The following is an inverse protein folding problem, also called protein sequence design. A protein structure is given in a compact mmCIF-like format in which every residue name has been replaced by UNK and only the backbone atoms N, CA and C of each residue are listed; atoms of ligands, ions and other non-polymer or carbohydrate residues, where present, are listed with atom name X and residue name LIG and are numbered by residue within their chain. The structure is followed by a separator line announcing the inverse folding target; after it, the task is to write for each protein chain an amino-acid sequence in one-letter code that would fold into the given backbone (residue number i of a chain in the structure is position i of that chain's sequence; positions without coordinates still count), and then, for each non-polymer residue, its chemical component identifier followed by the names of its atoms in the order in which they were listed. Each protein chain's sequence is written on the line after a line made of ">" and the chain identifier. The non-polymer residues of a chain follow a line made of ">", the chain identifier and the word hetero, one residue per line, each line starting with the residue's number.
data_IF_264065527674
#
_entry.id   IF_264065527674
#
_cell.length_a   1.000
_cell.length_b   1.000
_cell.length_c   1.000
_cell.angle_alpha   90.00
_cell.angle_beta   90.00
_cell.angle_gamma   90.00
#
_symmetry.space_group_name_H-M   'P 1'
#
loop_
_entity.id
_entity.type
_entity.pdbx_description
1 polymer ?
#
# COMPACT_ATOMS: atom_id res chain seq x y z
N UNK A 1 -18.33 -40.70 -0.72
CA UNK A 1 -17.33 -39.98 -0.12
C UNK A 1 -16.74 -40.99 1.43
N UNK A 2 -16.01 -41.65 1.37
CA UNK A 2 -15.36 -42.59 2.23
C UNK A 2 -15.59 -42.17 3.70
N UNK A 3 -16.41 -42.52 4.61
CA UNK A 3 -16.45 -41.83 6.36
C UNK A 3 -14.78 -41.92 6.84
N UNK A 4 -14.25 -40.97 7.41
CA UNK A 4 -12.97 -40.94 7.73
C UNK A 4 -12.93 -41.33 8.90
N UNK A 5 -12.38 -42.58 9.66
CA UNK A 5 -12.67 -43.15 10.89
C UNK A 5 -11.30 -42.84 11.57
N UNK A 6 -11.18 -41.81 12.12
CA UNK A 6 -9.99 -41.74 12.99
C UNK A 6 -9.06 -43.07 13.89
N UNK A 7 -8.10 -43.94 13.10
CA UNK A 7 -7.82 -44.66 13.80
C UNK A 7 -6.96 -44.25 15.23
N UNK A 8 -7.79 -43.93 16.20
CA UNK A 8 -7.68 -44.22 17.67
C UNK A 8 -8.17 -45.27 18.20
N UNK A 9 -6.92 -45.80 18.82
CA UNK A 9 -7.01 -47.03 20.03
C UNK A 9 -6.50 -48.52 19.32
N UNK A 10 -5.11 -48.75 19.65
CA UNK A 10 -4.67 -50.28 19.39
C UNK A 10 -5.72 -50.96 20.56
N UNK A 11 -6.72 -51.69 20.42
CA UNK A 11 -7.26 -53.14 20.80
C UNK A 11 -7.10 -54.14 20.08
N UNK A 12 -5.63 -54.44 20.35
CA UNK A 12 -5.64 -55.89 19.21
C UNK A 12 -6.16 -57.42 19.95
N UNK A 13 -7.42 -57.70 18.85
CA UNK A 13 -7.60 -59.05 18.47
C UNK A 13 -6.21 -59.85 18.92
N UNK A 14 -5.82 -60.32 20.04
CA UNK A 14 -4.98 -61.57 20.00
C UNK A 14 -5.57 -62.67 19.15
N UNK A 15 -4.85 -63.54 18.71
CA UNK A 15 -4.88 -64.68 18.05
C UNK A 15 -5.73 -64.36 16.82
N UNK A 16 -4.77 -63.49 15.75
CA UNK A 16 -4.81 -64.00 13.82
C UNK A 16 -3.16 -64.80 14.10
N UNK A 17 -3.08 -66.08 13.33
CA UNK A 17 -1.89 -66.30 13.51
C UNK A 17 -0.51 -66.06 12.92
N UNK A 18 0.70 -66.12 13.64
CA UNK A 18 1.60 -65.36 13.48
C UNK A 18 2.31 -65.17 12.02
N UNK A 19 1.85 -66.02 10.87
CA UNK A 19 2.60 -65.79 9.33
C UNK A 19 1.27 -64.96 8.56
N UNK A 20 -0.02 -64.52 8.95
CA UNK A 20 -0.55 -63.74 8.63
C UNK A 20 -0.16 -62.69 8.98
N UNK A 21 0.34 -62.04 10.05
CA UNK A 21 0.54 -60.91 10.69
C UNK A 21 1.68 -59.61 9.99
N UNK A 22 2.77 -61.09 9.54
CA UNK A 22 4.03 -60.52 8.83
C UNK A 22 3.19 -60.23 7.62
N UNK A 23 3.01 -60.92 7.15
CA UNK A 23 2.30 -60.76 5.49
C UNK A 23 1.76 -59.49 5.38
N UNK A 24 0.63 -59.40 6.51
CA UNK A 24 -0.52 -58.05 6.47
C UNK A 24 0.90 -56.52 6.65
N UNK A 25 2.16 -56.59 7.73
CA UNK A 25 2.64 -55.93 7.74
C UNK A 25 3.86 -55.08 6.36
N UNK A 26 4.48 -56.69 6.38
CA UNK A 26 4.75 -56.12 4.04
C UNK A 26 4.21 -55.66 3.38
N UNK A 27 2.66 -56.10 2.97
CA UNK A 27 1.79 -55.46 2.40
C UNK A 27 1.39 -54.05 2.92
N UNK A 28 1.66 -53.92 3.65
CA UNK A 28 1.07 -52.18 4.26
C UNK A 28 2.64 -51.14 4.43
N UNK A 29 3.77 -52.11 5.02
CA UNK A 29 4.83 -51.04 4.17
C UNK A 29 4.96 -50.81 3.16
N UNK A 30 4.69 -52.00 2.09
CA UNK A 30 4.72 -51.71 0.43
C UNK A 30 3.56 -50.26 0.39
N UNK A 31 2.48 -50.63 0.62
CA UNK A 31 1.51 -49.50 -0.02
C UNK A 31 1.70 -48.31 0.60
N UNK A 32 2.34 -48.00 1.53
CA UNK A 32 3.10 -46.54 2.42
C UNK A 32 3.92 -46.61 1.49
N UNK A 33 4.48 -47.14 1.14
CA UNK A 33 5.93 -46.67 0.23
C UNK A 33 5.16 -46.12 -1.14
N UNK A 34 4.42 -47.03 -1.84
CA UNK A 34 3.90 -46.58 -2.84
C UNK A 34 3.27 -45.59 -2.75
N UNK A 35 2.39 -45.15 -1.89
CA UNK A 35 1.62 -43.82 -1.82
C UNK A 35 2.40 -42.59 -1.32
N UNK A 36 3.16 -42.77 -0.59
CA UNK A 36 4.20 -41.63 -0.31
C UNK A 36 4.93 -40.93 -1.72
N UNK A 37 5.66 -42.29 -2.29
CA UNK A 37 6.53 -42.28 -3.84
C UNK A 37 5.32 -41.08 -4.86
N UNK A 38 4.08 -40.82 -4.88
CA UNK A 38 3.27 -40.00 -5.52
C UNK A 38 3.35 -38.71 -4.65
N UNK A 39 3.37 -38.58 -3.43
CA UNK A 39 3.44 -37.23 -3.03
C UNK A 39 4.87 -36.33 -3.00
N UNK A 40 5.78 -36.89 -2.73
CA UNK A 40 7.44 -37.06 -3.00
C UNK A 40 7.37 -36.52 -4.71
N UNK A 41 6.76 -36.75 -5.50
CA UNK A 41 6.97 -36.58 -7.15
C UNK A 41 6.19 -35.48 -7.07
N UNK A 42 4.98 -35.24 -6.55
CA UNK A 42 3.99 -34.04 -6.52
C UNK A 42 4.93 -32.65 -6.02
N UNK A 43 5.48 -32.99 -4.71
CA UNK A 43 6.33 -32.00 -4.12
C UNK A 43 7.53 -31.56 -4.92
N UNK A 44 8.38 -32.66 -5.30
CA UNK A 44 9.09 -31.98 -6.30
C UNK A 44 8.96 -31.42 -7.70
N UNK A 45 7.33 -31.23 -8.26
CA UNK A 45 6.93 -30.43 -9.41
C UNK A 45 6.74 -28.91 -8.96
N UNK A 46 5.62 -29.07 -7.55
CA UNK A 46 5.30 -27.62 -6.81
C UNK A 46 6.70 -27.04 -6.65
N UNK A 47 7.22 -27.80 -6.23
CA UNK A 47 9.22 -27.02 -5.55
C UNK A 47 9.81 -26.28 -6.98
N UNK A 48 9.55 -27.21 -8.02
CA UNK A 48 10.13 -26.94 -9.45
C UNK A 48 9.53 -25.66 -9.90
N UNK A 49 7.96 -25.56 -9.85
CA UNK A 49 7.52 -24.35 -10.25
C UNK A 49 7.42 -23.66 -9.55
N UNK A 50 7.40 -23.43 -8.18
CA UNK A 50 7.75 -22.48 -7.46
C UNK A 50 8.79 -21.34 -7.70
N UNK A 51 10.04 -21.93 -7.99
CA UNK A 51 11.35 -21.22 -8.15
C UNK A 51 11.21 -20.52 -9.67
N UNK A 52 10.69 -21.71 -10.23
CA UNK A 52 10.43 -21.00 -11.52
C UNK A 52 9.75 -19.96 -11.54
N UNK A 53 8.58 -20.28 -11.42
CA UNK A 53 7.68 -18.46 -11.44
C UNK A 53 7.96 -17.68 -10.74
N UNK A 54 8.89 -17.85 -8.95
CA UNK A 54 9.39 -16.74 -8.14
C UNK A 54 10.72 -16.22 -9.36
N UNK A 55 11.49 -16.83 -9.85
CA UNK A 55 12.49 -16.03 -10.72
C UNK A 55 12.23 -15.97 -11.99
N UNK A 56 11.04 -16.02 -12.14
CA UNK A 56 10.26 -15.50 -13.50
C UNK A 56 9.77 -13.67 -13.19
N UNK A 57 9.05 -13.68 -12.14
CA UNK A 57 8.52 -12.89 -11.33
C UNK A 57 9.49 -11.38 -10.54
N UNK A 58 10.99 -12.11 -10.48
CA UNK A 58 12.19 -11.21 -10.85
C UNK A 58 12.53 -10.10 -11.59
N UNK A 59 11.81 -10.53 -12.81
CA UNK A 59 12.42 -9.93 -14.26
C UNK A 59 12.35 -8.17 -14.13
N UNK A 60 13.33 -7.15 -13.59
CA UNK A 60 13.95 -6.05 -13.37
C UNK A 60 14.11 -5.45 -14.93
N UNK A 61 14.17 -3.98 -15.05
CA UNK A 61 14.31 -3.51 -16.11
C UNK A 61 13.88 -1.68 -15.86
N UNK A 62 14.31 -1.24 -16.98
CA UNK A 62 13.53 0.16 -17.34
C UNK A 62 12.28 0.44 -16.63
N UNK A 63 12.25 1.57 -15.99
CA UNK A 63 10.81 1.76 -15.36
C UNK A 63 9.58 1.61 -16.21
N UNK A 64 9.96 2.10 -17.57
CA UNK A 64 8.40 2.07 -18.31
C UNK A 64 8.29 0.53 -18.58
N UNK A 65 9.22 -0.92 -18.47
CA UNK A 65 8.76 -2.08 -18.84
C UNK A 65 8.38 -2.48 -17.30
N UNK A 66 8.93 -2.18 -16.42
CA UNK A 66 8.04 -2.18 -15.26
C UNK A 66 6.23 -2.23 -15.17
N UNK A 67 6.41 -0.67 -15.56
CA UNK A 67 4.77 -0.08 -15.78
C UNK A 67 3.91 -0.91 -16.77
N UNK A 68 4.61 -1.41 -18.05
CA UNK A 68 4.18 -1.99 -19.09
C UNK A 68 3.67 -3.29 -18.33
N UNK A 69 4.71 -4.23 -17.51
CA UNK A 69 4.53 -5.67 -17.50
C UNK A 69 4.43 -5.63 -15.81
N UNK A 70 3.79 -4.64 -15.04
CA UNK A 70 3.55 -5.02 -13.53
C UNK A 70 2.02 -6.10 -12.94
N UNK A 71 1.08 -6.18 -14.01
CA UNK A 71 0.11 -7.07 -13.95
C UNK A 71 0.43 -8.54 -13.92
N UNK A 72 1.27 -8.55 -15.06
CA UNK A 72 2.38 -10.22 -15.46
C UNK A 72 3.22 -10.34 -14.67
N UNK A 73 3.58 -9.39 -13.61
CA UNK A 73 5.08 -9.75 -12.27
C UNK A 73 4.10 -10.04 -11.60
N UNK A 74 3.20 -9.49 -11.04
CA UNK A 74 2.42 -9.79 -9.88
C UNK A 74 1.78 -11.14 -10.38
N UNK A 75 1.30 -11.45 -10.99
CA UNK A 75 0.36 -12.88 -11.58
C UNK A 75 1.22 -14.00 -11.27
N UNK A 76 2.80 -13.62 -11.85
CA UNK A 76 3.54 -14.35 -11.33
C UNK A 76 4.18 -14.44 -10.14
N UNK A 77 4.10 -13.83 -9.64
CA UNK A 77 4.54 -14.31 -7.93
C UNK A 77 3.38 -14.89 -7.34
N UNK A 78 2.10 -14.47 -7.35
CA UNK A 78 0.82 -14.72 -7.17
C UNK A 78 1.01 -16.51 -7.25
N UNK A 79 1.32 -17.01 -9.00
CA UNK A 79 1.52 -18.29 -9.26
C UNK A 79 2.42 -18.85 -8.01
N UNK A 80 3.61 -18.35 -7.91
CA UNK A 80 4.73 -18.99 -6.91
C UNK A 80 4.31 -19.14 -5.78
N UNK A 81 3.64 -18.16 -5.22
CA UNK A 81 2.82 -18.52 -3.86
C UNK A 81 2.04 -19.56 -4.18
N UNK A 82 1.19 -19.66 -4.51
CA UNK A 82 0.61 -20.93 -4.66
C UNK A 82 1.04 -22.38 -4.75
N UNK A 83 2.03 -22.12 -5.68
CA UNK A 83 2.70 -23.90 -5.67
C UNK A 83 3.68 -23.92 -4.31
N UNK A 84 4.06 -22.67 -3.63
CA UNK A 84 5.33 -22.96 -2.24
C UNK A 84 4.09 -23.40 -1.38
N UNK A 85 2.90 -22.55 -1.11
CA UNK A 85 1.70 -23.15 -0.23
C UNK A 85 1.24 -24.64 -0.31
N UNK A 86 1.20 -24.96 -1.86
CA UNK A 86 0.95 -26.83 -2.57
C UNK A 86 1.68 -27.15 -1.65
N UNK A 87 3.64 -27.06 -1.86
CA UNK A 87 4.47 -27.93 -0.96
C UNK A 87 4.28 -27.88 0.40
N UNK A 88 3.39 -26.94 1.33
CA UNK A 88 3.69 -26.79 2.21
C UNK A 88 2.39 -28.12 3.04
N UNK A 89 1.37 -27.68 2.44
CA UNK A 89 0.17 -28.48 2.45
C UNK A 89 0.36 -30.18 2.07
N UNK A 90 1.10 -30.34 1.10
CA UNK A 90 1.81 -32.03 0.67
C UNK A 90 2.77 -32.16 1.65
N UNK A 91 3.49 -31.42 2.23
CA UNK A 91 4.22 -32.01 4.11
C UNK A 91 3.36 -32.39 4.72
N UNK A 92 1.98 -31.48 5.28
CA UNK A 92 1.48 -31.94 5.72
C UNK A 92 0.47 -33.29 5.93
N UNK A 93 -0.05 -33.21 5.13
CA UNK A 93 -0.95 -34.38 4.31
C UNK A 93 0.08 -35.51 4.21
N UNK A 94 1.17 -35.81 3.76
CA UNK A 94 2.28 -36.63 3.69
C UNK A 94 2.32 -37.80 5.15
N UNK A 95 1.51 -38.80 5.26
CA UNK A 95 1.97 -39.80 5.92
C UNK A 95 3.32 -40.77 6.08
N UNK A 96 4.09 -39.50 6.99
CA UNK A 96 5.66 -40.14 6.82
C UNK A 96 5.78 -39.60 8.22
N UNK A 97 7.12 -40.15 8.89
CA UNK A 97 7.96 -40.16 10.18
C UNK A 97 8.08 -38.55 10.56
N UNK A 98 7.67 -38.25 11.83
CA UNK A 98 7.44 -36.76 12.25
C UNK A 98 8.93 -36.05 11.71
N UNK A 99 9.71 -36.53 12.21
CA UNK A 99 11.33 -36.05 11.59
C UNK A 99 11.41 -36.10 10.63
N UNK A 100 11.22 -36.57 9.25
CA UNK A 100 11.35 -36.16 7.94
C UNK A 100 10.14 -35.20 7.60
N UNK A 101 8.78 -35.05 8.27
CA UNK A 101 7.86 -34.19 7.73
C UNK A 101 9.14 -32.83 8.45
N UNK A 102 9.41 -32.83 9.84
CA UNK A 102 10.09 -31.79 10.16
C UNK A 102 11.29 -30.86 8.90
N UNK A 103 12.04 -32.07 9.00
CA UNK A 103 13.05 -31.83 7.73
C UNK A 103 12.83 -31.27 6.54
N UNK A 104 11.31 -31.47 6.01
CA UNK A 104 11.27 -31.25 4.70
C UNK A 104 11.03 -29.29 5.29
N UNK A 105 10.12 -29.58 5.95
CA UNK A 105 9.60 -28.00 6.81
C UNK A 105 11.23 -26.97 6.43
N UNK A 106 12.06 -27.70 7.38
CA UNK A 106 13.32 -27.24 7.69
C UNK A 106 13.95 -27.08 6.09
N UNK A 107 13.83 -27.52 5.23
CA UNK A 107 14.10 -27.19 3.83
C UNK A 107 13.54 -26.21 2.63
N UNK A 108 12.31 -26.45 3.38
CA UNK A 108 11.12 -24.91 2.81
C UNK A 108 11.85 -23.36 3.19
N UNK A 109 12.20 -23.75 4.48
CA UNK A 109 12.37 -22.47 5.25
C UNK A 109 13.99 -22.11 4.54
N UNK A 110 14.85 -22.82 4.45
CA UNK A 110 16.06 -22.56 4.10
C UNK A 110 15.66 -22.43 2.50
N UNK A 111 15.13 -22.48 1.70
CA UNK A 111 14.78 -22.21 0.50
C UNK A 111 14.04 -21.08 0.50
N UNK A 112 13.57 -20.37 1.24
CA UNK A 112 13.12 -19.01 1.34
C UNK A 112 14.17 -18.51 2.08
N UNK A 113 14.92 -18.34 2.78
CA UNK A 113 16.47 -17.94 3.26
C UNK A 113 17.07 -17.91 2.05
N UNK A 114 17.19 -18.72 0.88
CA UNK A 114 18.00 -19.23 -0.35
C UNK A 114 17.52 -17.84 -0.96
N UNK A 115 16.33 -18.00 -1.14
CA UNK A 115 15.62 -16.75 -2.15
C UNK A 115 16.28 -15.10 -1.73
N UNK A 116 15.25 -15.05 -0.20
CA UNK A 116 15.83 -13.96 0.30
C UNK A 116 17.37 -13.01 0.24
N UNK A 117 18.41 -13.99 -0.23
CA UNK A 117 19.57 -14.13 -0.48
C UNK A 117 20.02 -13.87 -1.92
N UNK A 118 19.08 -14.22 -2.72
CA UNK A 118 19.08 -14.25 -4.24
C UNK A 118 19.26 -12.86 -4.18
N UNK A 119 17.95 -12.41 -3.64
CA UNK A 119 16.87 -11.65 -4.13
C UNK A 119 17.23 -9.73 -3.00
N UNK A 120 18.28 -9.85 -2.83
CA UNK A 120 19.07 -8.20 -2.00
C UNK A 120 18.68 -7.08 -2.37
N UNK A 121 17.62 -7.27 -3.93
CA UNK A 121 17.92 -5.50 -4.74
C UNK A 121 16.89 -4.98 -3.82
N UNK A 122 17.55 -3.27 -3.54
CA UNK A 122 15.95 -2.61 -3.16
C UNK A 122 16.29 -1.52 -4.00
N UNK A 123 16.74 -1.14 -5.53
CA UNK A 123 16.34 -0.45 -6.56
C UNK A 123 15.46 -1.17 -7.74
N UNK A 124 14.80 -0.17 -8.38
CA UNK A 124 14.07 -0.69 -9.32
C UNK A 124 14.40 -1.49 -10.46
N UNK A 125 15.92 -1.00 -11.15
CA UNK A 125 16.89 -2.17 -11.45
C UNK A 125 16.58 -4.08 -10.54
N UNK A 126 16.55 -4.15 -9.58
CA UNK A 126 16.54 -5.18 -9.01
C UNK A 126 15.60 -5.23 -7.58
N UNK A 127 14.47 -5.03 -7.98
CA UNK A 127 13.00 -5.04 -7.09
C UNK A 127 13.28 -6.05 -6.05
N UNK A 128 13.96 -6.86 -6.07
CA UNK A 128 13.67 -7.84 -5.37
C UNK A 128 13.27 -8.03 -4.06
N UNK A 129 13.90 -6.86 -2.83
CA UNK A 129 12.89 -7.21 -2.24
C UNK A 129 11.70 -6.87 -1.80
N UNK A 130 11.27 -5.81 -2.51
CA UNK A 130 9.77 -5.83 -2.98
C UNK A 130 8.95 -7.11 -2.71
N UNK A 131 9.02 -7.52 -4.23
CA UNK A 131 8.42 -8.99 -4.27
C UNK A 131 8.75 -9.98 -3.39
N UNK A 132 9.48 -10.27 -2.29
CA UNK A 132 10.19 -11.26 -1.32
C UNK A 132 9.18 -10.56 -0.30
N UNK A 133 9.35 -9.73 0.44
CA UNK A 133 8.41 -8.86 1.12
C UNK A 133 6.84 -9.45 0.49
N UNK A 134 6.29 -8.85 -0.26
CA UNK A 134 5.06 -9.52 -0.59
C UNK A 134 5.19 -10.70 -0.53
N UNK A 135 5.76 -11.28 -1.42
CA UNK A 135 5.54 -12.76 -0.66
C UNK A 135 6.04 -13.84 -0.04
N UNK A 136 6.68 -13.39 1.34
CA UNK A 136 6.26 -13.80 2.62
C UNK A 136 4.92 -13.06 3.56
N UNK A 137 4.46 -11.70 3.08
CA UNK A 137 3.14 -11.54 3.23
C UNK A 137 2.12 -12.80 3.30
N UNK A 138 1.87 -12.85 1.54
CA UNK A 138 1.16 -13.96 1.41
C UNK A 138 1.47 -14.96 2.32
N UNK A 139 2.62 -15.90 2.18
CA UNK A 139 2.69 -16.43 3.07
C UNK A 139 1.78 -16.77 4.59
N UNK A 140 2.54 -15.89 4.89
CA UNK A 140 2.11 -16.04 6.50
C UNK A 140 0.59 -15.19 6.52
N UNK A 141 -0.37 -14.65 5.92
CA UNK A 141 -1.54 -14.29 5.36
C UNK A 141 -2.44 -15.49 5.78
N UNK A 142 -1.98 -15.88 3.89
CA UNK A 142 -3.27 -16.80 3.39
C UNK A 142 -3.20 -18.11 4.10
N UNK A 143 -1.59 -19.00 4.51
CA UNK A 143 -1.56 -20.13 4.76
C UNK A 143 -1.84 -20.33 6.34
N UNK A 144 -2.25 -19.40 6.94
CA UNK A 144 -2.77 -18.79 8.33
C UNK A 144 -3.63 -19.05 8.50
N UNK A 145 -4.65 -18.41 7.39
CA UNK A 145 -6.14 -18.45 7.27
C UNK A 145 -6.47 -19.94 7.01
N UNK A 146 -5.67 -20.46 5.51
CA UNK A 146 -6.11 -21.61 5.54
C UNK A 146 -5.57 -22.88 6.52
N UNK A 147 -4.89 -22.55 7.49
CA UNK A 147 -4.41 -23.36 8.82
C UNK A 147 -6.09 -23.10 9.44
N UNK A 148 -6.17 -22.17 9.67
CA UNK A 148 -7.21 -22.05 10.72
C UNK A 148 -8.61 -22.57 10.16
N UNK A 149 -8.91 -22.48 8.40
CA UNK A 149 -10.00 -22.25 7.86
C UNK A 149 -10.03 -24.02 7.82
N UNK A 150 -8.49 -24.53 7.49
CA UNK A 150 -9.01 -26.45 7.30
C UNK A 150 -8.81 -26.98 9.01
N UNK A 151 -8.68 -26.36 10.27
CA UNK A 151 -8.77 -26.37 11.88
C UNK A 151 -10.31 -26.65 11.87
N UNK A 152 -11.01 -25.88 11.23
CA UNK A 152 -12.20 -25.21 11.98
C UNK A 152 -12.85 -26.58 10.78
N UNK A 153 -12.93 -26.33 9.51
CA UNK A 153 -13.13 -27.71 8.80
C UNK A 153 -13.33 -29.17 9.44
N UNK A 154 -12.09 -29.60 9.86
CA UNK A 154 -11.96 -30.78 10.63
C UNK A 154 -12.52 -31.10 12.03
N UNK A 155 -13.01 -29.97 12.36
CA UNK A 155 -13.08 -29.64 13.85
C UNK A 155 -14.71 -29.89 13.59
N UNK A 156 -15.34 -29.33 12.64
CA UNK A 156 -17.13 -29.62 12.98
C UNK A 156 -17.78 -30.32 11.52
N UNK A 157 -16.58 -30.67 10.82
CA UNK A 157 -17.17 -31.41 9.51
C UNK A 157 -18.03 -30.45 8.45
N UNK A 158 -17.76 -31.20 7.04
CA UNK A 158 -17.69 -30.64 6.28
C UNK A 158 -19.79 -29.77 5.22
N UNK A 159 -20.18 -30.30 6.28
CA UNK A 159 -21.40 -30.22 6.12
C UNK A 159 -21.61 -28.91 6.78
N UNK A 160 -21.41 -28.66 7.97
CA UNK A 160 -21.87 -27.88 9.40
C UNK A 160 -20.63 -26.70 8.86
N UNK A 161 -19.40 -27.02 8.65
CA UNK A 161 -18.65 -25.92 8.15
C UNK A 161 -18.95 -25.11 7.00
N UNK A 162 -19.37 -25.54 6.06
CA UNK A 162 -20.24 -24.66 4.73
C UNK A 162 -21.20 -23.90 5.51
N UNK A 163 -22.02 -24.11 6.44
CA UNK A 163 -23.45 -23.69 7.34
C UNK A 163 -22.59 -22.26 7.71
N UNK A 164 -21.30 -22.54 8.67
CA UNK A 164 -21.12 -21.79 9.64
C UNK A 164 -19.58 -20.78 8.91
N UNK A 165 -19.01 -21.19 8.24
CA UNK A 165 -18.81 -20.44 6.98
C UNK A 165 -19.41 -19.13 5.93
N UNK A 166 -20.73 -19.86 5.54
CA UNK A 166 -21.38 -18.80 4.87
C UNK A 166 -22.35 -17.88 5.78
N UNK A 167 -22.65 -17.98 6.99
CA UNK A 167 -22.76 -17.10 8.08
C UNK A 167 -22.16 -16.23 8.30
N UNK A 168 -20.80 -16.37 9.10
CA UNK A 168 -19.52 -15.73 9.01
C UNK A 168 -19.33 -14.71 7.94
N UNK A 169 -19.31 -15.30 6.36
CA UNK A 169 -18.50 -14.83 5.34
C UNK A 169 -20.01 -13.52 5.28
N UNK A 170 -21.34 -14.27 5.07
CA UNK A 170 -22.31 -12.80 5.48
C UNK A 170 -22.23 -11.76 6.52
N UNK A 171 -21.85 -12.37 7.61
CA UNK A 171 -21.74 -11.09 8.46
C UNK A 171 -20.37 -10.39 8.11
N UNK A 172 -19.12 -10.66 8.19
CA UNK A 172 -18.28 -9.67 7.27
C UNK A 172 -18.56 -8.67 6.11
N UNK A 173 -19.10 -9.56 5.49
CA UNK A 173 -19.25 -8.74 4.22
C UNK A 173 -20.42 -7.96 4.35
N UNK A 174 -21.32 -8.02 5.05
CA UNK A 174 -22.06 -6.83 6.27
C UNK A 174 -21.14 -5.96 6.55
N UNK A 175 -20.25 -6.07 7.43
CA UNK A 175 -19.24 -5.29 8.27
C UNK A 175 -19.33 -4.35 7.14
N UNK A 176 -18.29 -4.70 6.12
CA UNK A 176 -17.68 -4.05 5.09
C UNK A 176 -18.37 -3.35 4.34
N UNK A 177 -19.56 -4.24 4.12
CA UNK A 177 -20.73 -2.54 3.52
C UNK A 177 -20.68 -1.69 4.47
N UNK A 178 -20.82 -1.65 5.78
CA UNK A 178 -21.35 -0.20 6.16
C UNK A 178 -20.46 0.14 6.38
N UNK A 179 -18.71 -0.46 6.61
CA UNK A 179 -17.47 0.21 6.98
C UNK A 179 -17.13 1.00 5.23
N UNK A 180 -17.37 0.37 4.00
CA UNK A 180 -17.43 1.14 2.95
C UNK A 180 -18.49 2.23 2.28
N UNK A 181 -19.66 1.91 2.81
CA UNK A 181 -21.24 2.83 2.84
C UNK A 181 -20.47 4.42 3.33
N UNK A 182 -19.83 4.09 4.75
CA UNK A 182 -19.09 5.40 5.70
C UNK A 182 -18.01 6.05 5.09
N UNK A 183 -17.28 5.42 4.82
CA UNK A 183 -16.61 6.03 4.04
C UNK A 183 -16.86 6.43 2.19
N UNK A 184 -17.77 6.01 1.47
CA UNK A 184 -18.49 6.86 0.55
C UNK A 184 -19.42 8.13 1.22
N UNK A 185 -19.59 8.13 2.50
CA UNK A 185 -20.39 9.53 3.22
C UNK A 185 -19.32 10.18 3.41
N UNK A 186 -18.18 9.60 3.76
CA UNK A 186 -16.93 10.54 4.61
C UNK A 186 -15.94 11.18 3.34
N UNK A 187 -16.23 10.52 2.37
CA UNK A 187 -15.44 10.93 1.08
C UNK A 187 -15.30 12.05 0.35
N UNK A 188 -16.44 12.88 0.43
CA UNK A 188 -16.96 14.14 0.24
C UNK A 188 -16.11 15.35 0.97
N UNK A 189 -16.24 14.82 2.68
CA UNK A 189 -15.59 16.11 3.60
C UNK A 189 -14.63 15.80 3.77
N UNK A 190 -13.62 17.28 3.27
CA UNK A 190 -12.09 17.43 3.23
C UNK A 190 -11.45 17.94 5.05
N UNK A 191 -10.18 18.61 5.25
CA UNK A 191 -10.25 18.81 6.10
C UNK A 191 -11.21 20.34 6.62
N UNK A 192 -11.23 20.37 7.89
CA UNK A 192 -12.15 21.09 8.40
C UNK A 192 -13.33 20.85 8.41
N UNK A 193 -13.96 20.21 8.05
CA UNK A 193 -15.66 20.05 7.27
C UNK A 193 -16.05 20.21 6.68
N UNK A 194 -15.00 20.78 5.98
CA UNK A 194 -15.53 21.39 4.10
C UNK A 194 -15.62 20.43 3.15
N UNK A 195 -16.98 20.59 2.40
CA UNK A 195 -17.15 19.70 1.58
C UNK A 195 -16.61 20.13 0.35
N UNK A 196 -16.83 19.07 -0.33
CA UNK A 196 -16.29 19.39 -2.09
C UNK A 196 -17.54 19.69 -2.62
N UNK A 197 -17.54 20.86 -3.22
CA UNK A 197 -18.94 21.84 -3.97
C UNK A 197 -18.79 21.16 -5.30
N UNK A 198 -20.11 20.63 -5.88
CA UNK A 198 -20.41 19.98 -6.89
C UNK A 198 -21.06 20.90 -7.32
N UNK A 199 -20.81 21.44 -9.07
CA UNK A 199 -21.17 22.83 -9.88
C UNK A 199 -20.71 22.48 -10.99
N UNK A 200 -21.48 23.16 -11.96
CA UNK A 200 -21.09 23.12 -13.71
C UNK A 200 -20.13 23.61 -14.19
N UNK A 201 -19.48 24.92 -13.37
CA UNK A 201 -18.12 25.31 -13.37
C UNK A 201 -17.00 25.32 -12.57
N UNK A 202 -17.17 23.71 -11.66
CA UNK A 202 -16.39 23.53 -10.71
C UNK A 202 -15.57 22.38 -11.51
N UNK A 203 -14.36 21.61 -10.48
CA UNK A 203 -13.93 20.54 -11.12
C UNK A 203 -14.96 19.43 -10.64
N UNK A 204 -15.50 18.75 -11.40
CA UNK A 204 -15.75 17.31 -11.07
C UNK A 204 -14.98 16.28 -11.25
N UNK A 205 -14.91 15.90 -9.45
CA UNK A 205 -13.81 15.22 -8.98
C UNK A 205 -14.79 13.39 -9.08
N UNK A 206 -14.46 13.00 -9.60
CA UNK A 206 -15.02 11.64 -9.67
C UNK A 206 -15.28 10.91 -8.52
N UNK A 207 -15.80 10.67 -8.24
CA UNK A 207 -16.05 9.19 -6.91
C UNK A 207 -15.23 8.22 -7.44
N UNK A 208 -13.89 8.36 -5.83
CA UNK A 208 -13.59 6.46 -6.47
C UNK A 208 -14.61 5.64 -5.71
N UNK A 209 -14.00 4.44 -6.43
CA UNK A 209 -14.95 3.24 -6.41
C UNK A 209 -14.58 2.54 -5.18
N UNK A 210 -15.41 2.63 -3.92
CA UNK A 210 -15.25 2.17 -2.94
C UNK A 210 -13.84 1.51 -1.90
N UNK A 211 -14.34 0.35 -2.60
CA UNK A 211 -13.58 -0.81 -2.59
C UNK A 211 -11.80 -0.73 -2.59
N UNK A 212 -11.49 0.05 -3.46
CA UNK A 212 -9.64 0.34 -3.16
C UNK A 212 -9.65 0.86 -1.64
N UNK A 213 -10.01 1.97 -1.19
CA UNK A 213 -10.26 2.14 -0.20
C UNK A 213 -10.40 1.54 1.23
N UNK A 214 -10.90 0.28 0.97
CA UNK A 214 -10.49 -1.10 1.80
C UNK A 214 -9.03 -1.32 2.12
N UNK A 215 -8.12 -1.54 1.24
CA UNK A 215 -6.93 -1.93 1.53
C UNK A 215 -5.83 -0.60 2.32
N UNK A 216 -5.63 -1.27 3.86
CA UNK A 216 -4.93 -0.30 4.17
C UNK A 216 -3.78 0.81 4.08
N UNK A 217 -3.35 0.33 2.73
CA UNK A 217 -2.71 1.51 2.21
C UNK A 217 -3.14 2.14 0.92
N UNK A 218 -4.01 3.87 0.95
CA UNK A 218 -3.97 4.27 0.51
C UNK A 218 -3.20 4.80 -0.87
N UNK A 219 -2.82 3.68 -1.85
CA UNK A 219 -2.14 3.45 -2.42
C UNK A 219 -2.53 4.63 -3.99
N UNK A 220 -2.99 5.72 -3.83
CA UNK A 220 -3.13 6.66 -4.89
C UNK A 220 -1.67 6.58 -5.67
N UNK A 221 -1.38 5.25 -6.44
CA UNK A 221 -1.20 4.61 -7.39
C UNK A 221 -1.89 5.04 -8.50
N UNK A 222 -3.15 4.17 -8.01
CA UNK A 222 -4.60 3.86 -8.86
C UNK A 222 -5.25 5.03 -9.44
N UNK A 223 -5.20 5.98 -8.38
CA UNK A 223 -5.86 7.09 -8.98
C UNK A 223 -5.14 8.01 -9.62
N UNK A 224 -6.17 8.22 -10.92
CA UNK A 224 -5.57 8.76 -12.22
C UNK A 224 -5.08 10.06 -11.91
N UNK A 225 -4.71 10.80 -12.99
CA UNK A 225 -4.42 12.18 -13.53
C UNK A 225 -5.78 12.40 -13.24
N UNK A 226 -6.18 13.21 -12.10
CA UNK A 226 -7.57 14.12 -11.84
C UNK A 226 -7.04 15.74 -12.46
N UNK A 227 -6.94 15.97 -13.32
CA UNK A 227 -6.93 17.58 -13.50
C UNK A 227 -8.36 17.81 -14.22
N UNK A 228 -9.12 18.52 -13.59
CA UNK A 228 -10.02 19.22 -13.70
C UNK A 228 -9.24 20.86 -14.22
N UNK A 229 -10.18 21.65 -15.63
CA UNK A 229 -9.92 22.92 -16.04
C UNK A 229 -10.98 23.29 -14.88
N UNK A 230 -10.65 23.83 -13.72
CA UNK A 230 -11.47 24.90 -13.04
C UNK A 230 -11.60 25.93 -13.57
N UNK A 231 -12.99 26.91 -14.26
CA UNK A 231 -12.69 27.94 -14.85
C UNK A 231 -12.72 28.72 -13.37
N UNK A 232 -11.55 29.10 -13.20
CA UNK A 232 -11.09 30.53 -11.99
C UNK A 232 -12.11 31.78 -12.66
N UNK A 233 -12.23 32.31 -11.52
CA UNK A 233 -13.48 33.09 -11.59
C UNK A 233 -12.51 34.40 -11.19
N UNK A 234 -11.25 34.14 -11.26
CA UNK A 234 -10.42 35.63 -10.60
C UNK A 234 -8.84 34.82 -10.88
N UNK A 235 -8.04 35.51 -11.29
CA UNK A 235 -6.40 35.33 -10.92
C UNK A 235 -5.22 35.74 -10.51
N UNK A 236 -4.95 35.32 -9.38
CA UNK A 236 -4.08 35.98 -8.64
C UNK A 236 -2.21 35.21 -8.62
N UNK A 237 -1.43 36.34 -8.86
CA UNK A 237 0.04 35.73 -9.30
C UNK A 237 0.67 36.97 -8.77
N UNK A 238 1.95 36.63 -8.97
CA UNK A 238 3.24 37.74 -8.39
C UNK A 238 3.39 38.44 -9.72
N UNK A 239 3.33 39.72 -9.77
CA UNK A 239 3.60 40.25 -11.24
C UNK A 239 4.84 40.23 -11.46
N UNK A 240 5.60 39.92 -12.41
CA UNK A 240 7.09 39.94 -12.65
C UNK A 240 7.44 41.59 -13.50
N UNK A 241 6.62 41.93 -14.02
CA UNK A 241 6.84 43.26 -14.53
C UNK A 241 6.75 44.38 -13.66
N UNK A 242 5.72 44.93 -12.65
CA UNK A 242 5.57 45.37 -10.96
C UNK A 242 6.42 44.96 -10.17
N UNK A 243 7.89 44.87 -9.87
CA UNK A 243 8.58 44.39 -8.90
C UNK A 243 8.55 42.86 -8.21
N UNK A 244 7.69 42.46 -8.58
CA UNK A 244 7.25 41.07 -7.63
C UNK A 244 6.21 41.49 -6.70
N UNK A 245 5.51 42.46 -6.97
CA UNK A 245 4.15 42.50 -6.23
C UNK A 245 2.83 41.47 -6.31
N UNK A 246 2.59 41.50 -5.66
CA UNK A 246 1.06 40.04 -4.84
C UNK A 246 0.12 40.39 -5.88
N UNK A 247 -0.54 40.60 -6.99
CA UNK A 247 -1.44 41.02 -7.76
C UNK A 247 -2.78 39.80 -7.77
N UNK A 248 -4.07 40.26 -7.16
CA UNK A 248 -5.02 39.97 -7.49
C UNK A 248 -6.13 40.34 -8.67
N UNK A 249 -6.38 39.70 -9.52
CA UNK A 249 -7.53 40.70 -10.52
C UNK A 249 -8.40 40.31 -10.89
N UNK A 250 -9.38 40.47 -11.71
CA UNK A 250 -10.87 39.96 -12.60
C UNK A 250 -11.55 39.56 -11.52
N UNK A 251 -11.51 39.77 -10.25
CA UNK A 251 -12.87 38.88 -9.11
C UNK A 251 -13.71 40.10 -9.11
N UNK A 252 -15.09 39.63 -9.21
CA UNK A 252 -16.43 40.31 -9.64
C UNK A 252 -16.43 41.11 -8.35
N UNK A 253 -16.81 42.72 -8.50
CA UNK A 253 -16.57 43.69 -7.33
C UNK A 253 -18.07 43.49 -6.65
N UNK A 254 -18.52 42.45 -6.18
CA UNK A 254 -19.86 42.39 -5.58
C UNK A 254 -19.04 41.24 -4.26
N UNK A 255 -17.75 41.18 -4.83
CA UNK A 255 -17.52 39.95 -3.81
C UNK A 255 -15.95 40.07 -2.88
N UNK A 256 -15.80 40.11 -1.73
CA UNK A 256 -14.76 40.41 -0.63
C UNK A 256 -13.47 40.10 -1.23
N UNK A 257 -12.62 40.87 -1.62
CA UNK A 257 -11.13 40.10 -1.94
C UNK A 257 -10.41 40.16 -0.65
N UNK A 258 -9.68 39.05 -0.70
CA UNK A 258 -8.77 39.32 0.66
C UNK A 258 -7.77 38.16 0.37
N UNK A 259 -6.50 37.94 1.32
CA UNK A 259 -5.17 37.53 1.10
C UNK A 259 -4.91 36.98 2.61
N UNK A 260 -4.13 35.89 2.31
CA UNK A 260 -3.85 35.11 3.52
C UNK A 260 -2.15 34.70 3.67
N UNK A 261 -1.26 35.46 4.38
CA UNK A 261 0.01 35.01 3.96
C UNK A 261 0.22 33.44 4.57
N UNK A 262 0.83 32.55 4.22
CA UNK A 262 0.43 31.02 4.31
C UNK A 262 1.91 31.48 5.48
N UNK A 263 1.89 30.68 6.85
CA UNK A 263 3.10 31.19 7.81
C UNK A 263 4.38 30.09 7.66
N UNK A 264 5.14 30.35 7.55
CA UNK A 264 6.48 29.57 7.33
C UNK A 264 6.84 28.57 8.52
N UNK A 265 6.78 27.34 8.59
CA UNK A 265 7.53 26.07 8.99
C UNK A 265 8.42 26.35 9.28
N UNK A 266 9.34 27.04 8.67
CA UNK A 266 10.67 26.98 9.77
C UNK A 266 11.22 27.71 10.49
N UNK A 267 9.75 29.02 10.87
CA UNK A 267 10.55 30.10 11.72
C UNK A 267 9.27 29.59 13.29
N UNK A 268 8.77 27.73 12.95
CA UNK A 268 8.00 27.31 14.12
C UNK A 268 9.30 26.57 15.19
N UNK A 269 8.78 26.36 16.52
CA UNK A 269 9.37 25.84 17.59
C UNK A 269 9.38 24.52 17.43
N UNK A 270 10.00 24.00 18.13
CA UNK A 270 9.73 21.93 18.17
C UNK A 270 8.93 21.73 18.56
N UNK A 271 7.98 22.66 19.96
CA UNK A 271 6.66 22.32 20.27
C UNK A 271 5.67 22.37 19.43
N UNK A 272 5.95 23.56 18.47
CA UNK A 272 4.81 23.70 17.49
C UNK A 272 4.82 22.75 16.26
N UNK A 273 6.26 21.85 15.61
CA UNK A 273 6.20 21.08 14.88
C UNK A 273 5.52 19.83 14.97
N UNK A 274 5.28 19.08 16.26
CA UNK A 274 4.82 18.31 16.69
C UNK A 274 3.57 17.76 15.51
N UNK A 275 3.15 16.37 15.36
CA UNK A 275 2.07 16.56 14.48
C UNK A 275 0.57 16.74 14.70
N UNK A 276 0.40 16.96 16.38
CA UNK A 276 -1.08 16.94 16.62
C UNK A 276 -1.13 18.15 16.83
N UNK A 277 0.11 19.42 17.08
CA UNK A 277 0.53 21.01 17.82
C UNK A 277 0.16 21.37 16.12
N UNK A 278 1.06 21.10 15.46
CA UNK A 278 1.13 21.89 14.06
C UNK A 278 -0.01 22.22 13.33
N UNK A 279 -1.02 21.50 13.33
CA UNK A 279 -2.83 21.82 12.67
C UNK A 279 -2.84 23.25 13.37
N UNK A 280 -2.68 22.95 15.28
CA UNK A 280 -3.06 24.41 15.96
C UNK A 280 -2.43 24.92 15.55
N UNK A 281 -1.42 25.43 15.69
CA UNK A 281 -0.49 26.32 15.50
C UNK A 281 -0.20 26.80 14.30
N UNK A 282 -0.64 26.04 12.98
CA UNK A 282 -0.71 26.81 11.71
C UNK A 282 -2.46 27.27 11.45
N UNK A 283 -3.25 26.59 11.90
CA UNK A 283 -4.62 27.56 11.97
C UNK A 283 -4.46 28.94 12.54
N UNK A 284 -4.02 28.86 14.09
CA UNK A 284 -4.10 30.02 14.37
C UNK A 284 -3.45 30.96 14.43
N UNK A 285 -2.03 30.71 13.63
CA UNK A 285 -1.35 31.70 12.67
C UNK A 285 -2.04 32.26 10.96
N UNK A 286 -2.81 31.45 10.44
CA UNK A 286 -3.19 31.52 9.47
C UNK A 286 -4.93 32.90 9.48
N UNK A 287 -5.45 32.14 10.84
CA UNK A 287 -6.29 33.17 10.93
C UNK A 287 -6.27 35.05 11.66
N UNK A 288 -4.64 34.78 12.08
CA UNK A 288 -4.27 36.10 12.50
C UNK A 288 -3.66 36.97 10.96
N UNK A 289 -3.02 36.26 9.90
CA UNK A 289 -2.76 36.43 8.73
C UNK A 289 -3.93 36.66 7.40
N UNK A 290 -4.85 37.29 7.77
CA UNK A 290 -5.92 37.87 7.20
C UNK A 290 -5.60 39.49 6.60
N UNK A 291 -5.64 39.68 5.48
CA UNK A 291 -5.50 40.52 5.01
C UNK A 291 -6.81 41.02 3.76
N UNK A 292 -7.63 42.16 4.10
CA UNK A 292 -8.35 42.92 3.22
C UNK A 292 -7.08 43.32 2.21
N UNK A 293 -7.52 43.42 0.77
CA UNK A 293 -6.71 43.14 -0.81
C UNK A 293 -7.19 44.47 -1.35
N UNK A 294 -6.57 45.69 -1.62
CA UNK A 294 -7.23 46.61 -2.23
C UNK A 294 -6.75 47.17 -2.93
N UNK A 295 -5.12 47.16 -3.48
CA UNK A 295 -3.55 47.41 -4.22
C UNK A 295 -2.81 46.34 -4.25
N UNK A 296 -2.06 45.99 -5.67
CA UNK A 296 -0.84 45.33 -5.62
C UNK A 296 -0.42 45.22 -4.27
N UNK A 297 0.14 44.48 -3.86
CA UNK A 297 1.06 44.17 -2.23
C UNK A 297 2.57 43.76 -2.53
N UNK A 298 3.63 44.66 -1.93
CA UNK A 298 5.06 44.17 -1.88
C UNK A 298 4.80 43.14 -1.12
N UNK A 299 5.70 41.95 -0.63
CA UNK A 299 5.19 40.80 -0.47
C UNK A 299 7.01 40.26 -0.50
N UNK A 300 8.14 40.86 -0.05
CA UNK A 300 9.02 40.53 -0.29
C UNK A 300 9.60 39.59 0.19
N UNK A 301 9.10 38.55 1.27
CA UNK A 301 9.87 37.77 2.19
C UNK A 301 8.06 36.42 2.22
N UNK A 302 7.80 36.98 1.27
CA UNK A 302 6.62 35.37 1.21
C UNK A 302 6.57 34.56 0.03
N UNK A 303 6.51 33.06 0.63
CA UNK A 303 7.11 32.19 -0.73
C UNK A 303 5.49 31.55 -1.34
N UNK A 304 4.77 32.05 -0.30
CA UNK A 304 3.34 31.55 -0.16
C UNK A 304 1.85 32.51 0.16
N UNK A 305 1.45 32.82 -0.80
CA UNK A 305 -0.36 33.52 -0.57
C UNK A 305 -1.28 32.86 -0.82
N UNK A 306 -2.30 32.29 0.41
CA UNK A 306 -3.77 32.35 -0.18
C UNK A 306 -4.64 33.32 -0.42
N UNK A 307 -4.80 33.61 -2.29
CA UNK A 307 -5.81 35.06 -2.41
C UNK A 307 -7.11 34.00 -2.53
N UNK A 308 -7.79 35.13 -1.93
CA UNK A 308 -9.35 34.87 -1.72
C UNK A 308 -10.11 35.89 -2.47
N UNK A 309 -11.31 35.30 -3.10
CA UNK A 309 -12.52 36.10 -3.67
C UNK A 309 -13.79 35.37 -3.79
N UNK A 310 -14.89 35.96 -2.27
CA UNK A 310 -15.26 35.53 -1.87
C UNK A 310 -15.10 34.32 -0.66
N UNK A 311 -15.75 33.24 -1.92
CA UNK A 311 -15.53 31.44 -1.08
C UNK A 311 -14.51 31.26 -1.78
N UNK A 312 -14.25 31.82 -3.11
CA UNK A 312 -13.22 30.82 -3.85
C UNK A 312 -11.15 31.12 -3.41
N UNK A 313 -10.43 30.45 -3.00
CA UNK A 313 -9.19 30.37 -2.53
C UNK A 313 -8.78 29.89 -4.34
N UNK A 314 -7.05 30.81 -3.90
CA UNK A 314 -6.04 30.13 -5.20
C UNK A 314 -4.45 30.39 -4.24
N UNK A 315 -4.12 29.59 -4.38
CA UNK A 315 -2.25 29.09 -3.98
C UNK A 315 -2.09 30.00 -4.61
N UNK A 316 -1.46 30.64 -4.44
CA UNK A 316 0.13 31.41 -5.52
C UNK A 316 1.31 31.27 -4.35
N UNK A 317 1.99 30.52 -5.70
CA UNK A 317 3.47 30.24 -4.99
C UNK A 317 4.38 30.94 -5.73
N UNK A 318 5.57 31.31 -5.38
CA UNK A 318 6.63 31.92 -6.10
C UNK A 318 8.02 31.07 -5.38
N UNK A 319 8.95 31.18 -6.58
CA UNK A 319 9.68 30.81 -5.94
C UNK A 319 10.27 31.68 -5.55
N UNK A 320 11.37 31.83 -4.03
CA UNK A 320 11.92 32.75 -3.58
C UNK A 320 13.19 33.07 -4.14
N UNK A 321 13.81 34.11 -4.69
CA UNK A 321 14.73 33.79 -4.83
C UNK A 321 15.71 34.46 -4.40
N UNK A 322 15.33 33.88 -2.96
CA UNK A 322 16.21 34.22 -2.07
C UNK A 322 17.19 32.74 -1.87
N UNK A 323 18.30 33.23 -2.71
CA UNK A 323 19.65 32.60 -1.89
C UNK A 323 19.82 33.12 -0.81
N UNK A 324 18.94 32.74 0.27
CA UNK A 324 20.05 32.68 1.50
C UNK A 324 21.27 32.24 1.45
N UNK A 325 22.13 33.16 1.43
CA UNK A 325 23.73 32.83 1.62
C UNK A 325 23.43 31.63 3.04
N UNK A 326 23.61 29.95 2.86
CA UNK A 326 23.77 29.57 4.11
C UNK A 326 24.31 29.91 5.30
N UNK A 327 23.83 30.51 6.62
CA UNK A 327 24.57 30.45 7.42
C UNK A 327 26.58 30.00 7.47
N UNK A 328 27.06 30.53 7.36
CA UNK A 328 28.47 30.00 7.58
C UNK A 328 28.62 29.47 8.69
N UNK A 329 27.88 29.10 9.42
CA UNK A 329 27.83 28.16 10.61
C UNK A 329 28.22 27.08 10.64
N UNK A 330 29.25 26.01 11.06
CA UNK A 330 29.87 24.99 10.66
C UNK A 330 28.49 23.93 11.07
N UNK A 331 27.86 23.09 9.76
CA UNK A 331 26.82 22.56 10.09
C UNK A 331 27.40 21.19 10.56
N UNK A 332 26.50 21.03 12.06
CA UNK A 332 26.93 20.03 12.85
C UNK A 332 26.55 18.58 11.82
N UNK A 333 27.98 17.92 11.51
CA UNK A 333 27.95 16.70 10.33
C UNK A 333 26.89 15.56 10.75
N UNK A 334 25.70 15.63 11.58
CA UNK A 334 24.75 14.47 11.66
C UNK A 334 23.54 15.16 11.44
N UNK A 335 22.95 16.48 10.98
CA UNK A 335 21.98 17.33 10.62
C UNK A 335 21.53 16.64 9.43
N UNK A 336 20.49 15.88 9.16
CA UNK A 336 19.66 15.75 8.01
C UNK A 336 19.07 17.19 8.11
N UNK A 337 18.56 17.62 6.33
CA UNK A 337 18.17 18.92 5.97
C UNK A 337 16.40 18.07 5.44
N UNK A 338 15.70 17.40 6.64
CA UNK A 338 14.42 17.10 6.47
C UNK A 338 13.21 18.10 5.52
N UNK A 339 13.17 17.95 4.95
CA UNK A 339 11.85 18.92 3.98
C UNK A 339 10.59 18.45 4.37
N UNK A 340 10.07 18.59 5.28
CA UNK A 340 8.83 18.21 5.35
C UNK A 340 7.77 18.72 4.59
N UNK A 341 7.40 18.05 4.07
CA UNK A 341 6.16 18.95 2.77
C UNK A 341 4.69 17.75 3.05
N UNK A 342 3.84 18.49 3.99
CA UNK A 342 2.69 17.73 4.32
C UNK A 342 1.82 18.01 2.70
N UNK A 343 2.15 16.80 2.21
CA UNK A 343 1.00 16.51 1.10
C UNK A 343 -0.39 16.31 1.47
N UNK A 344 -1.36 16.72 1.79
CA UNK A 344 -2.45 16.12 1.99
C UNK A 344 -2.52 15.54 1.05
N UNK A 345 -2.97 13.96 0.75
CA UNK A 345 -2.88 12.82 -0.18
C UNK A 345 -3.20 13.34 -1.26
N UNK A 346 -2.37 13.77 -2.04
CA UNK A 346 -1.95 14.40 -3.59
C UNK A 346 -1.17 13.27 -3.66
N UNK A 347 -1.13 12.32 -4.89
CA UNK A 347 0.25 11.24 -5.65
C UNK A 347 1.26 12.23 -5.79
N UNK A 348 2.74 11.90 -5.60
CA UNK A 348 4.15 12.01 -5.72
C UNK A 348 3.71 12.29 -7.54
N UNK A 349 2.93 12.66 -8.48
CA UNK A 349 2.46 12.71 -9.73
C UNK A 349 1.63 14.15 -9.99
N UNK A 350 1.19 14.69 -8.94
CA UNK A 350 0.50 15.79 -8.65
C UNK A 350 1.49 17.16 -8.02
N UNK A 351 2.16 16.55 -7.25
CA UNK A 351 3.77 17.54 -6.97
C UNK A 351 4.45 17.92 -8.34
N UNK A 352 4.29 17.09 -9.15
CA UNK A 352 5.44 16.97 -10.31
C UNK A 352 4.44 18.05 -11.63
N UNK A 353 3.39 17.99 -11.61
CA UNK A 353 2.21 18.55 -12.02
C UNK A 353 2.43 20.22 -11.64
N UNK A 354 2.21 20.75 -10.35
CA UNK A 354 1.71 21.81 -9.41
C UNK A 354 3.39 22.68 -9.92
N UNK A 355 4.81 21.69 -10.11
CA UNK A 355 5.73 22.64 -10.33
C UNK A 355 6.42 22.20 -11.68
N UNK A 356 5.84 22.03 -12.95
CA UNK A 356 6.54 21.53 -14.15
C UNK A 356 8.36 21.90 -14.37
N UNK A 357 8.65 23.30 -13.70
CA UNK A 357 10.07 23.51 -13.48
C UNK A 357 11.14 22.76 -12.76
N UNK A 358 10.50 21.69 -11.84
CA UNK A 358 11.38 21.26 -10.92
C UNK A 358 11.85 19.55 -11.48
N UNK A 359 10.77 19.85 -12.35
CA UNK A 359 11.22 18.20 -13.13
C UNK A 359 12.32 18.36 -14.24
N UNK A 360 12.60 19.61 -14.95
CA UNK A 360 13.50 19.65 -15.31
C UNK A 360 15.14 19.54 -14.62
N UNK A 361 14.71 20.28 -13.46
CA UNK A 361 16.30 19.86 -13.02
C UNK A 361 16.47 18.28 -12.45
N UNK A 362 15.40 17.52 -12.18
CA UNK A 362 16.24 16.34 -11.45
C UNK A 362 16.64 15.13 -12.91
N UNK A 363 15.89 15.80 -14.19
CA UNK A 363 16.08 15.04 -15.41
C UNK A 363 17.46 15.09 -15.53
N UNK A 364 18.47 15.86 -15.03
CA UNK A 364 19.90 16.08 -14.96
C UNK A 364 21.06 15.30 -13.82
N UNK A 365 20.32 14.84 -13.07
CA UNK A 365 20.40 14.52 -11.75
C UNK A 365 20.70 12.44 -11.53
N UNK A 366 20.29 11.96 -12.71
CA UNK A 366 20.35 10.96 -12.90
C UNK A 366 20.57 10.42 -14.30
#
# INVERSE_FOLDING_TARGET
>A
MSEYVPLETDTCPRLLDVKGEQNIKIKYEKYFKKYNKKYFVIFGIFYIMWIIFYKKSLKGGKLAFIKNNLFKLAVLLIISFIFYSLCLWTIAFMRIRKIVKALLYIFMVISLVGAFYYDHGEHFKFHGMYNFMVFCIFIVIFDTLSLILYRWYVFVGLKKFFKQFSIFASFISFIFFFILRRYENVWGVGFLNKKIDDGENLCKVRRPIPWFDLLPVRQNIWTGSESCERKEIFNAYFDSENENKFTIVECPENLPISYVVLPETRTMNFKERKKFALRQSVNKKLDVSVFNYTEPVALPDVEAVLAKCGEHDKLVVRLAGRRVKPAKEPQPKDKLNILLIYIDAMSRRQFFRSLPKTKKFNGKIT
#
